data_IF_834275817131
#
_entry.id   IF_834275817131
#
_cell.length_a   1.000
_cell.length_b   1.000
_cell.length_c   1.000
_cell.angle_alpha   90.00
_cell.angle_beta   90.00
_cell.angle_gamma   90.00
#
_symmetry.space_group_name_H-M   'P 1'
#
loop_
_entity.id
_entity.type
_entity.pdbx_description
1 polymer ?
#
# COMPACT_ATOMS: atom_id res chain seq x y z
N UNK A 1 12.26 1.82 -42.53
CA UNK A 1 11.76 0.86 -41.68
C UNK A 1 12.33 -0.52 -42.47
N UNK A 2 11.26 -1.00 -43.59
CA UNK A 2 11.12 -1.97 -44.58
C UNK A 2 12.58 -2.62 -45.08
N UNK A 3 13.19 -2.22 -45.80
CA UNK A 3 14.88 -1.55 -45.77
C UNK A 3 15.71 -2.27 -44.68
N UNK A 4 15.52 -2.09 -43.45
CA UNK A 4 16.70 -2.08 -42.65
C UNK A 4 15.71 -3.68 -41.84
N UNK A 5 14.37 -3.73 -41.79
CA UNK A 5 13.92 -5.29 -41.47
C UNK A 5 14.41 -6.11 -42.70
N UNK A 6 14.50 -5.91 -44.12
CA UNK A 6 14.82 -6.94 -45.39
C UNK A 6 16.42 -7.39 -44.65
N UNK A 7 17.14 -6.09 -44.05
CA UNK A 7 18.57 -6.11 -44.51
C UNK A 7 18.80 -7.27 -43.10
N UNK A 8 18.36 -7.07 -42.32
CA UNK A 8 18.39 -7.75 -41.28
C UNK A 8 18.24 -9.22 -41.30
N UNK A 9 16.56 -9.68 -41.93
CA UNK A 9 15.83 -10.84 -41.97
C UNK A 9 16.44 -11.31 -43.53
N UNK A 10 17.33 -10.92 -43.96
CA UNK A 10 17.76 -11.67 -45.60
C UNK A 10 18.51 -12.59 -44.94
N UNK A 11 18.83 -13.54 -46.17
CA UNK A 11 19.70 -15.08 -46.49
C UNK A 11 21.07 -14.38 -45.96
N UNK A 12 21.96 -15.19 -46.01
CA UNK A 12 23.77 -14.81 -45.92
C UNK A 12 24.25 -14.51 -47.95
N UNK A 13 23.69 -14.60 -48.28
CA UNK A 13 24.20 -14.76 -49.43
C UNK A 13 23.70 -13.36 -50.18
N UNK A 14 22.87 -12.98 -49.78
CA UNK A 14 22.09 -11.03 -50.32
C UNK A 14 22.84 -10.02 -50.21
N UNK A 15 23.55 -10.60 -48.52
CA UNK A 15 24.42 -9.38 -47.93
C UNK A 15 26.14 -8.97 -48.63
N UNK A 16 26.57 -9.88 -49.39
CA UNK A 16 27.54 -9.65 -50.20
C UNK A 16 27.49 -8.55 -51.61
N UNK A 17 26.36 -8.11 -51.46
CA UNK A 17 26.03 -6.88 -52.38
C UNK A 17 26.12 -5.71 -52.08
N UNK A 18 26.45 -5.60 -50.79
CA UNK A 18 26.32 -4.45 -50.24
C UNK A 18 26.76 -3.19 -50.35
N UNK A 19 26.77 -1.71 -51.31
CA UNK A 19 28.13 -0.50 -51.41
C UNK A 19 27.79 0.15 -50.22
N UNK A 20 28.66 0.61 -50.46
CA UNK A 20 29.22 1.61 -48.94
C UNK A 20 27.70 2.60 -48.83
N UNK A 21 27.72 3.05 -49.46
CA UNK A 21 26.35 4.28 -49.69
C UNK A 21 25.05 3.53 -49.08
N UNK A 22 24.62 2.40 -49.62
CA UNK A 22 23.94 1.25 -48.85
C UNK A 22 23.94 1.40 -47.47
N UNK A 23 25.38 0.73 -46.86
CA UNK A 23 25.86 0.48 -45.52
C UNK A 23 25.44 1.72 -44.70
N UNK A 24 25.78 3.32 -45.56
CA UNK A 24 25.68 4.62 -44.55
C UNK A 24 23.76 5.18 -44.51
N UNK A 25 23.41 4.30 -45.31
CA UNK A 25 21.93 4.45 -44.97
C UNK A 25 21.06 4.08 -43.81
N UNK A 26 21.62 2.87 -44.04
CA UNK A 26 21.17 1.65 -43.33
C UNK A 26 21.91 2.50 -41.85
N UNK A 27 22.72 2.26 -41.59
CA UNK A 27 23.46 2.98 -40.29
C UNK A 27 22.46 4.12 -39.51
N UNK A 28 21.83 4.88 -40.97
CA UNK A 28 21.95 6.31 -40.69
C UNK A 28 19.59 5.98 -39.86
N UNK A 29 19.07 5.23 -40.59
CA UNK A 29 17.74 4.82 -40.40
C UNK A 29 17.79 4.11 -39.14
N UNK A 30 19.13 3.21 -38.54
CA UNK A 30 19.07 2.37 -37.46
C UNK A 30 19.55 3.50 -36.16
N UNK A 31 20.21 4.79 -36.51
CA UNK A 31 20.69 5.42 -35.78
C UNK A 31 19.04 6.43 -35.51
N UNK A 32 18.48 6.86 -36.05
CA UNK A 32 17.27 7.58 -36.20
C UNK A 32 16.06 6.76 -35.19
N UNK A 33 16.12 5.22 -35.42
CA UNK A 33 14.88 4.68 -34.93
C UNK A 33 15.70 4.36 -33.26
N UNK A 34 17.12 4.13 -32.74
CA UNK A 34 17.20 4.03 -32.00
C UNK A 34 17.13 5.49 -31.35
N UNK A 35 17.20 6.36 -31.46
CA UNK A 35 16.46 8.11 -31.20
C UNK A 35 15.28 8.28 -30.80
N UNK A 36 14.23 7.36 -31.97
CA UNK A 36 12.95 7.37 -31.05
C UNK A 36 12.35 6.76 -30.42
N UNK A 37 13.17 5.43 -30.45
CA UNK A 37 13.06 4.22 -28.70
C UNK A 37 13.63 4.94 -27.67
N UNK A 38 14.85 5.68 -28.08
CA UNK A 38 15.10 6.81 -26.18
C UNK A 38 14.06 7.89 -26.10
N UNK A 39 13.50 8.26 -27.51
CA UNK A 39 12.85 9.60 -26.87
C UNK A 39 11.32 8.61 -26.01
N UNK A 40 10.88 7.69 -26.96
CA UNK A 40 9.76 6.75 -26.18
C UNK A 40 9.96 6.35 -24.80
N UNK A 41 11.21 5.58 -24.67
CA UNK A 41 11.66 5.37 -23.06
C UNK A 41 11.53 6.40 -22.15
N UNK A 42 12.42 7.62 -22.84
CA UNK A 42 12.54 8.58 -21.98
C UNK A 42 10.92 9.30 -21.09
N UNK A 43 9.97 9.26 -21.96
CA UNK A 43 8.54 9.63 -22.04
C UNK A 43 7.87 8.75 -21.08
N UNK A 44 7.86 6.99 -21.08
CA UNK A 44 7.11 5.95 -20.44
C UNK A 44 8.05 6.02 -18.83
N UNK A 45 9.31 6.68 -19.09
CA UNK A 45 9.99 6.03 -17.69
C UNK A 45 9.16 7.74 -16.34
N UNK A 46 9.07 8.78 -17.57
CA UNK A 46 8.70 9.89 -16.88
C UNK A 46 7.01 9.64 -16.71
N UNK A 47 6.04 8.96 -17.43
CA UNK A 47 4.42 8.66 -16.72
C UNK A 47 4.67 7.70 -16.04
N UNK A 48 5.50 6.55 -15.87
CA UNK A 48 5.71 5.51 -14.76
C UNK A 48 5.99 6.37 -13.40
N UNK A 49 6.61 7.20 -13.27
CA UNK A 49 7.31 8.13 -12.04
C UNK A 49 6.38 9.06 -11.51
N UNK A 50 5.15 8.94 -12.48
CA UNK A 50 4.60 9.98 -11.93
C UNK A 50 2.86 9.32 -12.08
N UNK A 51 2.72 7.70 -12.28
CA UNK A 51 1.96 7.05 -11.77
C UNK A 51 2.33 6.36 -10.44
N UNK A 52 3.57 6.18 -10.33
CA UNK A 52 4.45 5.55 -8.73
C UNK A 52 3.83 6.94 -8.14
N UNK A 53 4.28 7.89 -8.09
CA UNK A 53 3.66 9.70 -7.02
C UNK A 53 2.28 9.20 -6.80
N UNK A 54 1.33 8.96 -7.81
CA UNK A 54 -0.22 9.08 -7.66
C UNK A 54 -0.43 7.94 -7.02
N UNK A 55 -0.06 6.65 -6.73
CA UNK A 55 -0.25 5.40 -6.19
C UNK A 55 -0.30 5.79 -4.93
N UNK A 56 1.09 6.14 -4.64
CA UNK A 56 1.46 6.55 -3.22
C UNK A 56 0.88 7.38 -2.67
N UNK A 57 0.49 8.87 -3.64
CA UNK A 57 -0.42 9.70 -2.42
C UNK A 57 -1.86 8.99 -2.47
N UNK A 58 -2.57 7.92 -3.31
CA UNK A 58 -3.82 7.10 -2.86
C UNK A 58 -4.02 6.40 -1.59
N UNK A 59 -2.46 6.03 -1.76
CA UNK A 59 -2.38 4.72 -0.43
C UNK A 59 -2.45 5.66 0.94
N UNK A 60 -1.57 6.84 1.00
CA UNK A 60 -1.65 7.56 1.92
C UNK A 60 -3.45 8.41 1.85
N UNK A 61 -4.05 7.97 1.37
CA UNK A 61 -5.38 8.87 1.07
C UNK A 61 -6.60 7.58 1.92
N UNK A 62 -6.21 6.77 1.36
CA UNK A 62 -6.52 5.71 1.88
C UNK A 62 -6.63 5.02 3.69
N UNK A 63 -5.46 5.54 4.02
CA UNK A 63 -4.86 5.13 5.35
C UNK A 63 -5.80 6.26 6.29
N UNK A 64 -5.41 7.32 5.85
CA UNK A 64 -6.47 8.34 6.01
C UNK A 64 -8.06 8.27 6.69
N UNK A 65 -8.88 7.52 5.01
CA UNK A 65 -10.22 7.71 5.40
C UNK A 65 -10.00 6.33 6.37
N UNK A 66 -9.84 5.08 6.49
CA UNK A 66 -9.70 3.85 6.98
C UNK A 66 -9.47 4.37 8.73
N UNK A 67 -8.55 5.34 8.86
CA UNK A 67 -8.08 5.69 10.34
C UNK A 67 -9.61 6.69 10.49
N UNK A 68 -9.86 7.16 9.95
CA UNK A 68 -11.44 8.21 10.23
C UNK A 68 -12.53 7.30 10.69
N UNK A 69 -12.77 6.53 9.85
CA UNK A 69 -13.59 5.45 9.59
C UNK A 69 -13.80 4.55 11.03
N UNK A 70 -12.55 4.38 11.58
CA UNK A 70 -12.02 3.64 12.58
C UNK A 70 -12.30 4.40 13.81
N UNK A 71 -12.43 5.78 13.92
CA UNK A 71 -12.81 6.66 14.81
C UNK A 71 -14.23 7.04 14.75
N UNK A 72 -15.15 6.59 13.60
CA UNK A 72 -16.51 7.12 13.78
C UNK A 72 -17.35 5.37 13.96
N UNK A 73 -16.89 4.76 13.98
CA UNK A 73 -17.72 3.20 13.85
C UNK A 73 -18.46 3.02 15.23
N UNK A 74 -17.67 3.86 16.30
CA UNK A 74 -18.33 3.35 17.71
C UNK A 74 -19.38 4.83 18.43
N UNK A 75 -19.02 5.91 17.35
CA UNK A 75 -19.80 7.23 17.52
C UNK A 75 -21.43 7.38 18.00
N UNK A 76 -21.87 6.34 17.03
CA UNK A 76 -23.26 6.46 17.28
C UNK A 76 -23.81 5.70 18.67
N UNK A 77 -22.99 4.67 18.83
CA UNK A 77 -23.65 4.04 19.94
C UNK A 77 -23.27 5.08 21.47
N UNK A 78 -22.06 5.52 20.97
CA UNK A 78 -21.74 6.36 22.02
C UNK A 78 -22.52 7.64 22.35
N UNK A 79 -23.01 8.32 21.24
CA UNK A 79 -24.17 9.09 21.20
C UNK A 79 -25.52 8.79 22.15
N UNK A 80 -25.81 7.78 21.14
CA UNK A 80 -26.82 6.95 21.89
C UNK A 80 -27.38 6.46 23.79
N UNK A 81 -25.95 6.35 24.24
CA UNK A 81 -26.18 5.77 25.37
C UNK A 81 -26.03 7.26 26.09
N UNK A 82 -25.29 8.63 25.20
CA UNK A 82 -25.12 9.75 26.03
C UNK A 82 -26.39 10.44 26.08
N UNK A 83 -27.52 10.48 25.17
CA UNK A 83 -28.63 10.59 24.60
C UNK A 83 -29.61 9.72 25.84
N UNK A 84 -29.22 8.72 26.24
CA UNK A 84 -30.05 7.72 27.49
C UNK A 84 -29.85 8.52 28.97
N UNK A 85 -28.55 8.66 29.06
CA UNK A 85 -27.87 9.00 30.32
C UNK A 85 -28.46 10.28 30.49
N UNK A 86 -28.58 11.16 29.63
CA UNK A 86 -29.63 12.52 29.84
C UNK A 86 -30.99 11.89 30.09
N UNK A 87 -31.34 11.54 30.00
CA UNK A 87 -33.01 11.18 29.61
C UNK A 87 -32.79 10.62 31.31
N UNK A 88 -32.45 9.94 31.41
CA UNK A 88 -32.25 9.43 33.03
C UNK A 88 -32.39 10.45 33.97
N UNK A 89 -31.31 11.47 33.47
CA UNK A 89 -30.94 12.47 34.50
C UNK A 89 -31.48 13.54 34.55
N UNK A 90 -32.70 13.93 33.36
CA UNK A 90 -33.84 15.30 33.55
C UNK A 90 -34.92 13.68 34.36
N UNK A 91 -35.11 12.98 34.45
CA UNK A 91 -36.09 12.20 34.86
C UNK A 91 -36.02 12.16 36.82
N UNK A 92 -34.34 12.36 37.27
CA UNK A 92 -34.22 12.12 38.36
C UNK A 92 -34.41 13.62 38.83
N UNK A 93 -34.13 14.59 37.91
CA UNK A 93 -34.26 15.40 38.03
C UNK A 93 -35.45 16.12 38.30
N UNK A 94 -36.48 15.80 37.80
CA UNK A 94 -37.86 15.84 37.78
C UNK A 94 -38.44 15.29 39.21
N UNK A 95 -37.92 14.21 39.56
CA UNK A 95 -38.74 13.17 40.55
C UNK A 95 -37.86 13.99 41.61
N UNK A 96 -36.89 14.85 42.12
CA UNK A 96 -36.02 15.64 43.09
C UNK A 96 -36.85 16.89 43.23
N UNK A 97 -37.46 18.04 42.12
CA UNK A 97 -38.10 18.60 41.92
C UNK A 97 -39.66 18.42 42.70
N UNK A 98 -40.14 17.47 42.14
CA UNK A 98 -41.04 16.95 42.71
C UNK A 98 -41.90 16.56 44.48
N UNK A 99 -40.51 16.13 45.02
CA UNK A 99 -40.15 15.67 46.37
C UNK A 99 -39.91 16.86 46.78
N UNK A 100 -39.12 17.88 46.30
CA UNK A 100 -38.77 19.07 47.38
C UNK A 100 -40.02 19.70 47.42
N UNK A 101 -40.76 20.53 46.27
CA UNK A 101 -41.99 20.83 46.17
C UNK A 101 -43.09 19.95 47.29
N UNK A 102 -42.97 18.66 47.44
CA UNK A 102 -43.83 18.01 48.38
C UNK A 102 -43.47 18.13 49.73
N UNK A 103 -42.56 18.34 50.10
CA UNK A 103 -41.82 18.67 51.84
C UNK A 103 -42.11 19.84 51.99
N UNK A 104 -42.62 20.71 51.28
CA UNK A 104 -42.90 22.26 51.68
C UNK A 104 -44.50 22.12 51.85
N UNK A 105 -45.11 20.83 51.49
CA UNK A 105 -47.01 20.75 52.13
C UNK A 105 -46.52 19.35 53.00
N UNK A 106 -46.17 19.78 54.13
CA UNK A 106 -46.38 18.75 55.34
C UNK A 106 -46.91 16.98 55.05
N UNK A 107 -45.82 16.41 54.81
CA UNK A 107 -45.39 15.37 55.08
C UNK A 107 -45.27 14.79 56.20
N UNK A 108 -46.13 13.65 56.79
CA UNK A 108 -45.43 12.82 58.16
C UNK A 108 -44.33 12.34 58.00
N UNK A 109 -43.11 12.81 59.37
CA UNK A 109 -42.06 12.08 59.24
C UNK A 109 -41.45 10.51 59.15
N UNK A 110 -42.63 9.64 59.24
CA UNK A 110 -42.51 8.75 58.86
C UNK A 110 -42.88 8.42 57.67
N UNK A 111 -43.50 9.00 56.79
CA UNK A 111 -43.26 8.44 55.19
C UNK A 111 -42.23 9.42 54.53
N UNK A 112 -41.41 10.24 55.26
CA UNK A 112 -40.50 10.56 54.71
C UNK A 112 -39.16 9.70 55.03
N UNK A 113 -39.17 9.44 56.03
CA UNK A 113 -38.01 8.00 56.51
C UNK A 113 -38.58 6.61 55.49
N UNK A 114 -39.41 6.23 55.17
CA UNK A 114 -39.80 5.46 54.28
C UNK A 114 -39.32 5.21 52.94
N UNK A 115 -39.52 6.80 52.40
CA UNK A 115 -38.92 6.84 51.33
C UNK A 115 -37.34 7.56 51.16
N UNK A 116 -36.71 7.86 52.25
CA UNK A 116 -35.51 7.87 52.94
C UNK A 116 -34.97 6.55 52.48
N UNK A 117 -35.24 5.26 53.05
CA UNK A 117 -35.11 4.18 53.28
C UNK A 117 -34.99 3.71 52.28
N UNK A 118 -35.76 3.36 51.64
CA UNK A 118 -36.17 3.32 49.43
C UNK A 118 -34.69 3.99 48.12
N UNK A 119 -34.95 5.50 49.16
CA UNK A 119 -34.12 5.55 48.27
C UNK A 119 -32.44 5.28 48.50
N UNK A 120 -32.58 5.61 50.02
CA UNK A 120 -30.96 4.65 50.06
C UNK A 120 -30.54 3.30 49.62
N UNK A 121 -31.74 2.21 49.48
CA UNK A 121 -31.65 1.09 49.12
C UNK A 121 -31.55 0.84 47.39
N UNK A 122 -32.07 1.66 46.77
CA UNK A 122 -31.90 2.24 45.28
C UNK A 122 -30.44 2.51 44.64
N UNK A 123 -29.97 3.66 45.81
CA UNK A 123 -28.59 4.33 45.37
C UNK A 123 -27.99 3.27 45.58
N UNK A 124 -27.70 2.34 46.75
CA UNK A 124 -26.59 1.41 47.04
C UNK A 124 -27.32 -0.13 45.66
N UNK A 125 -28.02 -0.03 45.54
CA UNK A 125 -28.35 -1.08 44.43
C UNK A 125 -27.75 -0.66 43.11
N UNK A 126 -27.96 0.80 42.62
CA UNK A 126 -27.47 1.19 41.60
C UNK A 126 -25.87 1.62 41.75
N UNK A 127 -25.63 1.43 43.36
CA UNK A 127 -23.74 1.53 42.91
C UNK A 127 -23.15 -0.11 42.72
N UNK A 128 -24.12 -1.34 43.70
CA UNK A 128 -23.66 -2.40 43.34
C UNK A 128 -23.77 -2.56 41.75
N UNK A 129 -24.59 -2.26 40.83
CA UNK A 129 -24.64 -2.51 39.47
C UNK A 129 -23.97 -1.85 38.47
N UNK A 130 -23.16 -0.47 38.78
CA UNK A 130 -21.85 0.09 38.48
C UNK A 130 -20.78 -0.45 38.40
N UNK A 131 -21.06 -1.04 39.90
CA UNK A 131 -19.55 -1.30 40.21
C UNK A 131 -19.34 -2.78 39.82
N UNK A 132 -20.34 -3.66 39.22
CA UNK A 132 -20.37 -4.89 38.77
C UNK A 132 -20.05 -4.50 37.05
N UNK A 133 -20.64 -3.02 36.32
CA UNK A 133 -20.27 -2.72 35.53
C UNK A 133 -18.77 -2.75 35.29
N UNK A 134 -18.09 -1.86 35.91
CA UNK A 134 -16.88 -1.21 35.75
C UNK A 134 -15.69 -2.26 35.78
N UNK A 135 -16.59 -3.48 36.66
CA UNK A 135 -15.52 -4.88 36.77
C UNK A 135 -15.35 -5.50 35.44
N UNK A 136 -16.51 -5.43 35.01
CA UNK A 136 -16.84 -6.04 33.46
C UNK A 136 -15.90 -5.53 32.22
N UNK A 137 -16.21 -4.10 32.37
CA UNK A 137 -15.22 -3.20 31.45
C UNK A 137 -13.75 -3.02 31.76
N UNK A 138 -13.29 -3.55 33.28
CA UNK A 138 -11.85 -3.57 33.22
C UNK A 138 -11.16 -4.79 33.05
N UNK A 139 -12.16 -5.66 32.86
CA UNK A 139 -11.57 -7.21 32.39
C UNK A 139 -11.61 -7.61 30.47
N UNK A 140 -12.90 -6.91 30.18
CA UNK A 140 -12.66 -6.47 28.65
C UNK A 140 -11.86 -5.53 28.34
N UNK A 141 -11.17 -4.78 28.96
CA UNK A 141 -10.58 -3.72 28.47
C UNK A 141 -8.86 -4.61 28.47
N UNK A 142 -8.64 -5.19 29.30
CA UNK A 142 -7.41 -6.36 29.96
C UNK A 142 -7.25 -7.70 28.69
N UNK A 143 -8.95 -7.74 28.08
CA UNK A 143 -8.74 -9.15 27.04
C UNK A 143 -8.00 -8.33 25.80
N UNK A 144 -8.86 -7.03 25.26
CA UNK A 144 -8.55 -6.18 24.36
C UNK A 144 -6.38 -6.17 23.98
N UNK A 145 -6.34 -5.45 25.39
CA UNK A 145 -5.17 -4.98 25.47
C UNK A 145 -3.99 -6.67 25.01
N UNK A 146 -4.25 -7.62 25.59
CA UNK A 146 -3.57 -8.75 25.21
C UNK A 146 -4.11 -9.13 24.11
N UNK A 147 -5.37 -9.00 23.24
CA UNK A 147 -5.23 -8.93 21.78
C UNK A 147 -4.46 -8.01 21.13
N UNK A 148 -4.81 -6.67 21.52
CA UNK A 148 -3.62 -5.66 20.48
C UNK A 148 -2.18 -6.29 20.75
N UNK A 149 -1.33 -6.54 21.55
CA UNK A 149 -0.16 -7.03 21.59
C UNK A 149 0.12 -8.34 21.07
N UNK A 150 -0.62 -9.33 20.86
CA UNK A 150 -0.90 -10.44 19.89
C UNK A 150 -1.27 -9.95 18.43
N UNK A 151 -1.62 -9.39 18.13
CA UNK A 151 -1.91 -8.99 16.38
C UNK A 151 -0.88 -8.34 16.37
N UNK A 152 -0.11 -6.73 16.92
CA UNK A 152 1.07 -6.42 16.67
C UNK A 152 2.10 -7.56 16.76
N UNK A 153 2.57 -8.17 17.11
CA UNK A 153 3.63 -9.11 17.07
C UNK A 153 2.99 -10.20 15.93
N UNK A 154 2.18 -10.96 16.06
CA UNK A 154 1.71 -11.45 14.55
C UNK A 154 2.04 -10.07 12.78
N UNK A 155 2.11 -8.90 13.41
CA UNK A 155 2.19 -8.02 12.26
C UNK A 155 3.99 -7.69 11.84
N UNK A 156 4.40 -7.67 13.30
CA UNK A 156 5.87 -7.90 13.01
C UNK A 156 6.63 -9.20 12.34
N UNK A 157 5.86 -10.14 12.62
CA UNK A 157 6.56 -11.24 12.24
C UNK A 157 5.82 -11.19 10.60
N UNK A 158 4.50 -10.66 10.12
CA UNK A 158 4.37 -10.49 8.88
C UNK A 158 4.84 -9.34 7.91
N UNK A 159 5.71 -8.68 8.64
CA UNK A 159 6.70 -7.17 8.04
C UNK A 159 8.21 -8.16 7.99
N UNK A 160 8.50 -8.68 8.66
CA UNK A 160 9.75 -9.29 8.55
C UNK A 160 9.91 -10.70 7.90
N UNK A 161 8.23 -11.44 7.43
CA UNK A 161 8.59 -12.40 6.40
C UNK A 161 8.27 -11.58 4.75
N UNK A 162 7.83 -10.66 4.29
CA UNK A 162 7.46 -9.76 3.99
C UNK A 162 8.64 -9.27 3.03
N UNK A 163 9.60 -8.56 3.96
CA UNK A 163 11.04 -8.06 4.03
C UNK A 163 11.96 -9.47 3.34
N UNK A 164 12.26 -11.00 4.06
CA UNK A 164 12.47 -11.61 3.11
C UNK A 164 12.07 -12.10 1.92
N UNK A 165 10.77 -11.96 1.63
CA UNK A 165 10.46 -12.12 0.53
C UNK A 165 10.81 -11.19 -0.66
N UNK A 166 10.89 -10.06 -0.45
CA UNK A 166 11.45 -8.84 -0.83
C UNK A 166 12.78 -9.37 -1.15
N UNK A 167 13.62 -9.20 -0.35
CA UNK A 167 15.30 -9.24 -0.61
C UNK A 167 15.51 -10.70 -1.59
N UNK A 168 14.68 -11.93 -1.27
CA UNK A 168 14.67 -12.52 -2.22
C UNK A 168 14.12 -12.35 -3.55
N UNK A 169 13.35 -11.82 -3.86
CA UNK A 169 12.61 -10.84 -5.27
C UNK A 169 14.07 -10.18 -5.64
N UNK A 170 14.62 -9.33 -5.20
CA UNK A 170 15.63 -8.55 -5.51
C UNK A 170 17.12 -9.33 -5.66
N UNK A 171 17.26 -10.69 -4.80
CA UNK A 171 18.04 -11.52 -5.40
C UNK A 171 17.98 -12.24 -6.31
N UNK A 172 17.01 -12.43 -6.93
CA UNK A 172 16.67 -12.79 -8.27
C UNK A 172 16.66 -12.00 -9.42
N UNK A 173 16.26 -11.04 -9.50
CA UNK A 173 16.26 -9.90 -10.05
C UNK A 173 17.86 -9.74 -10.72
N UNK A 174 18.69 -9.50 -9.71
CA UNK A 174 20.02 -9.44 -9.47
C UNK A 174 21.21 -10.73 -10.02
N UNK A 175 20.52 -11.71 -10.20
CA UNK A 175 21.02 -13.10 -10.79
C UNK A 175 20.52 -13.14 -11.83
N UNK A 176 19.50 -13.00 -12.46
CA UNK A 176 18.91 -12.98 -13.63
C UNK A 176 19.39 -12.02 -14.89
N UNK A 177 19.85 -10.58 -14.04
CA UNK A 177 20.37 -9.55 -15.23
C UNK A 177 21.66 -9.81 -15.26
N UNK A 178 22.58 -10.52 -14.37
CA UNK A 178 24.17 -10.34 -15.00
C UNK A 178 24.17 -11.51 -15.54
N UNK A 179 22.93 -12.81 -15.44
CA UNK A 179 23.60 -13.51 -16.43
C UNK A 179 23.22 -13.69 -17.85
N UNK A 180 21.86 -13.01 -18.16
CA UNK A 180 21.33 -12.43 -19.42
C UNK A 180 22.39 -11.11 -20.12
N UNK A 181 22.65 -10.32 -19.17
CA UNK A 181 23.64 -9.02 -20.08
C UNK A 181 25.02 -9.69 -20.20
N UNK A 182 25.60 -10.62 -19.73
CA UNK A 182 26.76 -11.46 -20.09
C UNK A 182 26.89 -12.28 -21.18
N UNK A 183 25.69 -12.67 -21.24
CA UNK A 183 25.40 -13.76 -22.52
C UNK A 183 25.21 -12.76 -23.40
N UNK A 184 24.14 -11.73 -23.24
CA UNK A 184 24.43 -10.60 -24.87
C UNK A 184 25.45 -10.01 -25.02
N UNK A 185 26.30 -9.70 -24.09
CA UNK A 185 27.86 -9.30 -24.30
C UNK A 185 28.70 -10.09 -25.12
N UNK A 186 28.59 -11.20 -24.69
CA UNK A 186 29.29 -12.52 -25.48
C UNK A 186 28.96 -12.46 -26.98
N UNK A 187 27.48 -12.84 -26.97
CA UNK A 187 27.00 -12.44 -28.00
C UNK A 187 27.42 -11.83 -29.05
N UNK A 188 27.67 -10.09 -28.58
CA UNK A 188 27.88 -9.16 -29.36
C UNK A 188 29.63 -9.20 -30.04
N UNK A 189 29.86 -9.49 -28.64
CA UNK A 189 31.81 -9.94 -28.54
C UNK A 189 32.05 -10.67 -30.03
N UNK A 190 31.18 -11.96 -29.94
CA UNK A 190 31.59 -13.32 -30.62
C UNK A 190 31.14 -12.49 -32.24
N UNK A 191 29.61 -11.79 -32.30
CA UNK A 191 29.48 -11.83 -33.53
C UNK A 191 30.75 -10.24 -34.17
N UNK A 192 30.86 -9.11 -33.69
CA UNK A 192 31.98 -8.42 -33.51
C UNK A 192 33.11 -8.89 -34.36
N UNK A 193 33.81 -10.62 -33.62
CA UNK A 193 34.72 -11.27 -34.13
C UNK A 193 34.68 -11.73 -35.53
N UNK A 194 33.76 -12.67 -35.44
CA UNK A 194 33.52 -13.15 -37.01
C UNK A 194 33.36 -11.83 -38.15
N UNK A 195 32.76 -10.49 -37.92
CA UNK A 195 32.36 -9.49 -38.80
C UNK A 195 34.10 -8.98 -39.25
N UNK A 196 34.98 -9.04 -38.24
CA UNK A 196 36.37 -8.32 -38.46
C UNK A 196 37.07 -9.55 -39.09
N UNK A 197 36.86 -10.83 -38.63
CA UNK A 197 36.94 -11.93 -39.83
C UNK A 197 36.83 -11.42 -40.96
N UNK A 198 35.70 -11.50 -41.21
CA UNK A 198 35.19 -11.47 -42.64
C UNK A 198 35.66 -10.20 -43.32
N UNK A 199 35.66 -9.05 -42.84
CA UNK A 199 36.17 -8.26 -43.65
C UNK A 199 37.98 -8.09 -44.08
N UNK A 200 38.26 -9.00 -43.19
CA UNK A 200 39.85 -9.34 -43.12
C UNK A 200 40.01 -10.25 -44.01
N UNK A 201 39.29 -11.30 -44.19
CA UNK A 201 39.37 -11.72 -45.49
C UNK A 201 39.10 -11.29 -46.75
N UNK A 202 38.44 -10.37 -47.18
CA UNK A 202 37.47 -9.66 -47.72
C UNK A 202 38.58 -8.43 -48.28
N UNK A 203 39.57 -7.73 -47.44
CA UNK A 203 40.32 -7.06 -47.93
C UNK A 203 41.53 -7.98 -48.26
N UNK A 204 42.13 -8.62 -47.99
CA UNK A 204 42.50 -10.11 -48.28
C UNK A 204 42.37 -10.46 -49.77
N UNK A 205 41.25 -10.48 -50.06
CA UNK A 205 40.86 -11.15 -51.37
C UNK A 205 40.54 -10.22 -52.07
N UNK A 206 40.45 -8.63 -52.18
CA UNK A 206 40.64 -7.85 -52.67
C UNK A 206 41.77 -7.14 -53.33
N UNK A 207 42.75 -7.43 -52.69
CA UNK A 207 44.14 -6.96 -52.62
C UNK A 207 44.99 -8.09 -54.02
N UNK A 208 44.30 -9.49 -53.59
CA UNK A 208 44.96 -10.23 -54.59
C UNK A 208 44.28 -10.48 -56.05
N UNK A 209 42.83 -9.86 -56.34
CA UNK A 209 42.63 -9.34 -57.55
C UNK A 209 42.97 -8.40 -58.84
N UNK A 210 44.34 -7.45 -57.81
CA UNK A 210 44.62 -6.62 -58.76
C UNK A 210 46.17 -6.94 -59.27
#
# INVERSE_FOLDING_TARGET
MEALEQFLSGDEESQFSVTTAKLETLMQLLCDEVETERVLLRRNQAELTELEADTLKRSSERESFVSRMAQTINLRELLEEEAETKRQLDRILQELEILHKGSDTGSSEAAAEDILEKLEVNTDNAIASLTEKETHLLQQKEQLLKLMETTQKALAECKLKEQKAQEKLCEAVQGSSKCSQQREADRLRNSRFTQQHCLLIYAVLINYKR
#
